data_IF_152425410658
#
_entry.id   IF_152425410658
#
_cell.length_a   1.000
_cell.length_b   1.000
_cell.length_c   1.000
_cell.angle_alpha   90.00
_cell.angle_beta   90.00
_cell.angle_gamma   90.00
#
_symmetry.space_group_name_H-M   'P 1'
#
loop_
_entity.id
_entity.type
_entity.pdbx_description
1 polymer ?
#
# COMPACT_ATOMS: atom_id res chain seq x y z
N UNK A 1 -0.85 -49.02 48.90
CA UNK A 1 -0.79 -47.99 48.10
C UNK A 1 0.34 -46.91 48.68
N UNK A 2 1.54 -46.89 48.46
CA UNK A 2 2.53 -46.09 49.13
C UNK A 2 2.58 -44.63 49.10
N UNK A 3 2.07 -43.95 49.99
CA UNK A 3 1.83 -42.06 49.82
C UNK A 3 2.94 -41.48 49.25
N UNK A 4 4.45 -42.46 49.48
CA UNK A 4 5.76 -41.97 48.52
C UNK A 4 5.77 -42.12 46.99
N UNK A 5 4.47 -42.89 46.66
CA UNK A 5 4.62 -42.79 45.07
C UNK A 5 3.88 -42.11 44.86
N UNK A 6 2.58 -41.97 45.72
CA UNK A 6 1.61 -40.24 44.87
C UNK A 6 1.96 -39.34 45.04
N UNK A 7 2.72 -38.92 46.36
CA UNK A 7 3.64 -37.66 45.96
C UNK A 7 4.90 -37.65 44.75
N UNK A 8 5.21 -38.12 44.68
CA UNK A 8 6.49 -38.55 43.47
C UNK A 8 5.68 -38.58 42.03
N UNK A 9 3.76 -39.01 41.78
CA UNK A 9 3.54 -38.88 40.50
C UNK A 9 3.19 -37.62 40.47
N UNK A 10 2.95 -36.95 41.41
CA UNK A 10 2.01 -35.21 41.66
C UNK A 10 3.51 -34.29 41.08
N UNK A 11 4.54 -34.80 41.79
CA UNK A 11 5.36 -33.70 41.44
C UNK A 11 6.05 -34.05 40.22
N UNK A 12 5.74 -35.16 39.46
CA UNK A 12 6.09 -35.52 38.05
C UNK A 12 5.01 -34.39 37.05
N UNK A 13 3.79 -34.88 37.22
CA UNK A 13 2.76 -33.93 36.38
C UNK A 13 3.00 -32.64 36.78
N UNK A 14 2.92 -32.14 37.84
CA UNK A 14 3.70 -30.65 38.01
C UNK A 14 4.61 -30.05 37.44
N UNK A 15 6.00 -31.00 37.05
CA UNK A 15 6.58 -30.36 36.62
C UNK A 15 6.86 -30.14 35.11
N UNK A 16 5.85 -31.52 34.52
CA UNK A 16 5.73 -31.51 33.16
C UNK A 16 4.77 -30.71 32.10
N UNK A 17 3.84 -30.26 33.56
CA UNK A 17 3.14 -29.04 33.36
C UNK A 17 3.38 -27.59 33.27
N UNK A 18 3.98 -27.39 34.46
CA UNK A 18 4.99 -26.26 34.35
C UNK A 18 6.37 -26.48 32.98
N UNK A 19 6.94 -27.03 32.46
CA UNK A 19 7.10 -26.84 31.97
C UNK A 19 6.80 -26.74 29.92
N UNK A 20 5.70 -27.44 30.00
CA UNK A 20 4.71 -27.44 28.76
C UNK A 20 4.33 -25.98 28.65
N UNK A 21 4.23 -24.86 30.09
CA UNK A 21 3.58 -23.64 29.93
C UNK A 21 4.83 -22.67 29.89
N UNK A 22 6.08 -23.21 29.90
CA UNK A 22 7.40 -22.56 30.14
C UNK A 22 7.67 -22.24 28.31
N UNK A 23 7.54 -23.84 27.97
CA UNK A 23 7.59 -23.61 26.46
C UNK A 23 6.89 -22.73 25.50
N UNK A 24 5.42 -23.01 25.84
CA UNK A 24 4.52 -21.95 25.45
C UNK A 24 4.78 -20.74 25.80
N UNK A 25 4.79 -20.04 26.62
CA UNK A 25 5.48 -18.80 26.89
C UNK A 25 6.70 -18.61 25.63
N UNK A 26 7.49 -19.08 25.96
CA UNK A 26 8.81 -19.05 25.05
C UNK A 26 8.22 -18.99 23.46
N UNK A 27 7.61 -19.61 22.78
CA UNK A 27 6.58 -19.83 21.60
C UNK A 27 6.20 -18.41 21.41
N UNK A 28 5.50 -18.02 22.39
CA UNK A 28 4.51 -16.99 22.33
C UNK A 28 5.37 -15.53 22.31
N UNK A 29 6.23 -15.20 22.84
CA UNK A 29 7.79 -14.51 22.89
C UNK A 29 7.84 -14.30 21.41
N UNK A 30 8.44 -15.78 21.17
CA UNK A 30 9.38 -16.08 19.75
C UNK A 30 8.27 -15.35 18.46
N UNK A 31 6.77 -15.70 18.69
CA UNK A 31 5.63 -15.22 17.36
C UNK A 31 5.61 -13.64 17.62
N UNK A 32 5.63 -13.24 18.64
CA UNK A 32 5.32 -11.44 19.39
C UNK A 32 5.87 -10.83 18.11
N UNK A 33 7.52 -11.02 19.25
CA UNK A 33 8.96 -10.54 18.09
C UNK A 33 8.70 -10.57 16.44
N UNK A 34 8.30 -11.73 16.09
CA UNK A 34 8.02 -11.80 14.25
C UNK A 34 7.56 -11.24 13.78
N UNK A 35 5.86 -11.54 14.76
CA UNK A 35 4.83 -10.64 14.01
C UNK A 35 5.35 -8.86 14.22
N UNK A 36 5.55 -8.06 15.20
CA UNK A 36 6.80 -6.55 15.45
C UNK A 36 7.63 -6.71 14.43
N UNK A 37 8.53 -7.85 13.67
CA UNK A 37 9.25 -7.24 12.47
C UNK A 37 8.80 -7.56 11.65
N UNK A 38 8.05 -7.99 11.02
CA UNK A 38 6.33 -8.35 10.04
C UNK A 38 5.86 -6.98 9.45
N UNK A 39 5.67 -6.43 11.37
CA UNK A 39 4.59 -5.27 10.98
C UNK A 39 5.87 -4.02 10.54
N UNK A 40 6.88 -4.25 11.46
CA UNK A 40 7.64 -3.09 10.99
C UNK A 40 8.29 -3.03 9.74
N UNK A 41 8.44 -4.02 9.06
CA UNK A 41 8.69 -4.05 7.34
C UNK A 41 7.55 -3.66 6.29
N UNK A 42 6.33 -3.89 6.59
CA UNK A 42 5.52 -3.73 6.31
C UNK A 42 5.21 -1.95 6.04
N UNK A 43 5.71 -1.08 7.43
CA UNK A 43 5.19 -0.34 7.48
C UNK A 43 6.34 0.48 6.85
N UNK A 44 7.40 -0.01 6.51
CA UNK A 44 8.41 0.75 5.91
C UNK A 44 7.79 0.60 4.36
N UNK A 45 7.70 -0.68 3.88
CA UNK A 45 7.41 -1.09 2.86
C UNK A 45 6.30 -0.31 2.00
N UNK A 46 4.92 0.38 3.34
CA UNK A 46 3.94 1.16 2.71
C UNK A 46 4.47 2.65 2.99
N UNK A 47 5.18 2.78 3.35
CA UNK A 47 5.85 4.40 3.65
C UNK A 47 6.19 4.63 2.07
N UNK A 48 7.24 3.64 1.86
CA UNK A 48 8.31 3.46 0.51
C UNK A 48 6.99 3.73 -0.79
N UNK A 49 6.24 2.88 -0.64
CA UNK A 49 5.36 2.90 -2.04
C UNK A 49 4.34 4.08 -1.57
N UNK A 50 4.41 4.93 -0.43
CA UNK A 50 3.73 6.07 -0.76
C UNK A 50 4.48 7.18 -1.24
N UNK A 51 5.65 7.49 -0.78
CA UNK A 51 6.68 7.99 -1.43
C UNK A 51 6.84 8.24 -3.23
N UNK A 52 6.98 6.68 -3.32
CA UNK A 52 7.10 6.80 -4.69
C UNK A 52 5.92 6.64 -5.67
N UNK A 53 4.91 7.14 -5.16
CA UNK A 53 3.45 7.13 -5.39
C UNK A 53 3.21 8.50 -5.93
N UNK A 54 3.62 9.16 -5.14
CA UNK A 54 3.67 10.03 -4.87
C UNK A 54 4.61 11.55 -5.53
N UNK A 55 5.79 10.90 -5.73
CA UNK A 55 6.63 11.56 -6.37
C UNK A 55 6.31 11.24 -7.84
N UNK A 56 6.42 9.95 -8.37
CA UNK A 56 5.73 9.54 -9.84
C UNK A 56 4.22 10.19 -10.49
N UNK A 57 3.33 10.50 -9.51
CA UNK A 57 2.33 11.01 -9.40
C UNK A 57 2.64 12.76 -10.26
N UNK A 58 3.20 13.28 -9.24
CA UNK A 58 3.72 14.58 -9.30
C UNK A 58 4.44 14.93 -10.70
N UNK A 59 5.56 13.80 -11.23
CA UNK A 59 5.88 13.86 -12.39
C UNK A 59 5.25 13.42 -13.69
N UNK A 60 4.02 12.62 -13.49
CA UNK A 60 3.06 12.42 -14.53
C UNK A 60 2.20 13.93 -14.80
N UNK A 61 1.77 14.63 -13.40
CA UNK A 61 0.48 15.42 -13.69
C UNK A 61 1.37 16.65 -14.41
N UNK A 62 2.25 17.05 -14.50
CA UNK A 62 3.29 18.58 -14.82
C UNK A 62 3.11 18.13 -16.73
N UNK A 63 3.61 16.98 -16.96
CA UNK A 63 3.48 16.43 -18.93
C UNK A 63 1.53 16.59 -19.24
N UNK A 64 0.61 16.08 -18.28
CA UNK A 64 -0.46 15.76 -18.67
C UNK A 64 -1.05 17.20 -18.72
N UNK A 65 -0.20 18.03 -17.58
CA UNK A 65 -0.74 19.57 -17.76
C UNK A 65 -0.48 20.51 -18.92
N UNK A 66 0.91 20.18 -19.21
CA UNK A 66 1.53 20.88 -20.32
C UNK A 66 0.19 20.52 -21.56
N UNK A 67 -0.09 19.40 -21.79
CA UNK A 67 -1.24 18.52 -22.93
C UNK A 67 -2.18 19.66 -23.00
N UNK A 68 -2.61 19.39 -22.17
CA UNK A 68 -4.00 20.38 -21.90
C UNK A 68 -3.84 21.64 -22.32
N UNK A 69 -2.96 22.79 -21.85
CA UNK A 69 -3.07 23.96 -21.79
C UNK A 69 -2.33 23.96 -23.20
N UNK A 70 -1.72 23.21 -23.74
CA UNK A 70 -1.14 23.15 -25.51
C UNK A 70 -2.26 23.10 -26.08
N UNK A 71 -3.55 21.66 -25.97
CA UNK A 71 -4.69 21.88 -26.51
C UNK A 71 -5.77 22.72 -26.99
N UNK A 72 -5.73 23.44 -25.49
CA UNK A 72 -6.40 24.67 -25.38
C UNK A 72 -6.13 26.25 -26.59
N UNK A 73 -4.47 26.57 -25.82
CA UNK A 73 -4.53 27.32 -26.79
C UNK A 73 -4.01 27.15 -28.78
N UNK A 74 -4.17 25.93 -28.70
CA UNK A 74 -3.68 25.70 -30.15
C UNK A 74 -5.25 26.09 -30.63
N UNK A 75 -6.61 25.93 -30.12
CA UNK A 75 -8.20 25.86 -30.43
C UNK A 75 -8.26 27.47 -30.58
N UNK A 76 -7.49 28.41 -29.31
CA UNK A 76 -7.85 30.01 -29.10
C UNK A 76 -6.50 30.38 -30.31
N UNK A 77 -6.08 29.50 -30.62
CA UNK A 77 -4.31 30.50 -31.86
C UNK A 77 -4.88 30.14 -33.48
N UNK A 78 -5.37 29.31 -33.78
CA UNK A 78 -6.08 28.48 -34.65
C UNK A 78 -7.59 28.46 -35.10
N UNK A 79 -7.64 28.82 -36.15
CA UNK A 79 -9.28 29.07 -36.81
C UNK A 79 -9.17 27.07 -36.88
N UNK A 80 -10.28 26.98 -36.12
CA UNK A 80 -9.94 25.21 -36.49
C UNK A 80 -11.93 25.14 -36.36
N UNK A 81 -11.84 24.55 -37.61
CA UNK A 81 -12.97 23.79 -38.49
C UNK A 81 -13.97 22.95 -37.20
N UNK A 82 -15.22 23.50 -37.17
CA UNK A 82 -15.66 22.95 -35.86
C UNK A 82 -15.89 21.84 -36.43
N UNK A 83 -16.32 20.74 -35.22
CA UNK A 83 -16.24 19.27 -36.03
C UNK A 83 -15.33 18.66 -36.93
N UNK A 84 -14.50 19.53 -37.80
CA UNK A 84 -12.75 19.26 -38.15
C UNK A 84 -12.35 17.98 -37.68
N UNK A 85 -11.35 17.33 -38.27
CA UNK A 85 -9.90 16.00 -38.15
C UNK A 85 -9.22 16.77 -36.94
N UNK A 86 -8.66 18.24 -36.98
CA UNK A 86 -8.29 19.26 -35.92
C UNK A 86 -8.97 18.95 -34.63
N UNK A 87 -9.85 19.64 -34.68
CA UNK A 87 -10.85 19.61 -33.52
C UNK A 87 -10.85 18.14 -32.74
N UNK A 88 -11.36 17.07 -33.41
CA UNK A 88 -11.42 16.00 -33.45
C UNK A 88 -10.09 15.00 -32.33
N UNK A 89 -8.95 15.68 -33.31
CA UNK A 89 -8.03 15.36 -32.21
C UNK A 89 -7.30 16.04 -30.93
N UNK A 90 -7.76 17.81 -31.04
CA UNK A 90 -7.33 18.07 -30.13
C UNK A 90 -8.02 17.61 -28.75
N UNK A 91 -9.73 17.75 -28.95
CA UNK A 91 -10.69 16.87 -27.77
C UNK A 91 -10.25 15.54 -27.71
N UNK A 92 -9.55 15.04 -28.24
CA UNK A 92 -9.05 13.40 -27.99
C UNK A 92 -7.70 13.40 -27.08
N UNK A 93 -7.10 14.63 -27.40
CA UNK A 93 -6.07 14.70 -26.72
C UNK A 93 -6.33 15.07 -25.35
N UNK A 94 -6.94 15.83 -24.78
CA UNK A 94 -7.17 16.93 -24.16
C UNK A 94 -8.41 15.26 -22.96
N UNK A 95 -9.18 14.83 -23.49
CA UNK A 95 -10.10 13.95 -22.47
C UNK A 95 -8.94 12.87 -22.25
N UNK A 96 -7.93 12.67 -23.27
CA UNK A 96 -6.81 11.67 -22.70
C UNK A 96 -6.26 12.14 -21.46
N UNK A 97 -5.92 13.35 -21.57
CA UNK A 97 -5.33 13.88 -20.39
C UNK A 97 -5.50 13.83 -19.03
N UNK A 98 -7.22 14.26 -19.02
CA UNK A 98 -8.22 14.39 -18.16
C UNK A 98 -8.45 13.14 -17.46
N UNK A 99 -8.50 12.38 -18.52
CA UNK A 99 -8.85 10.77 -17.63
C UNK A 99 -7.27 9.95 -17.46
N UNK A 100 -6.33 10.78 -17.51
CA UNK A 100 -4.77 10.14 -16.92
C UNK A 100 -4.84 10.76 -16.07
N UNK A 101 -4.93 12.40 -15.36
CA UNK A 101 -5.14 12.82 -14.35
C UNK A 101 -5.87 12.06 -13.25
N UNK A 102 -7.50 11.65 -13.46
CA UNK A 102 -7.91 11.16 -12.91
C UNK A 102 -7.70 9.87 -12.37
N UNK A 103 -7.06 9.29 -13.28
CA UNK A 103 -6.36 7.70 -12.82
C UNK A 103 -4.80 7.95 -12.09
N UNK A 104 -4.61 8.94 -11.63
CA UNK A 104 -3.27 9.40 -11.22
C UNK A 104 -3.73 9.43 -9.86
N UNK A 105 -5.08 10.73 -9.69
CA UNK A 105 -5.21 11.02 -8.56
C UNK A 105 -6.35 9.53 -7.26
N UNK A 106 -6.99 8.56 -8.04
CA UNK A 106 -7.12 7.36 -7.70
C UNK A 106 -5.93 6.60 -7.24
N UNK A 107 -5.04 6.51 -8.03
CA UNK A 107 -3.64 5.40 -7.13
C UNK A 107 -3.56 6.64 -6.14
N UNK A 108 -3.25 7.65 -6.11
CA UNK A 108 -2.98 8.30 -5.14
C UNK A 108 -3.66 8.04 -3.79
N UNK A 109 -4.51 8.24 -4.10
CA UNK A 109 -5.91 7.79 -2.95
C UNK A 109 -5.99 6.26 -2.34
N UNK A 110 -5.80 5.15 -3.31
CA UNK A 110 -5.31 4.16 -2.93
C UNK A 110 -4.39 3.68 -2.10
N UNK A 111 -3.10 4.10 -2.95
CA UNK A 111 -1.42 4.40 -1.99
C UNK A 111 -1.58 4.71 -0.90
N UNK A 112 -2.82 5.84 -0.16
CA UNK A 112 -2.82 6.84 1.26
C UNK A 112 -3.54 5.59 2.34
N UNK A 113 -4.77 4.87 1.64
CA UNK A 113 -5.76 3.76 2.40
C UNK A 113 -5.00 2.93 2.69
N UNK A 114 -4.14 2.39 1.92
CA UNK A 114 -2.66 1.09 2.02
C UNK A 114 -2.37 1.09 3.29
N UNK A 115 -2.40 2.47 4.03
CA UNK A 115 -1.39 2.77 5.25
C UNK A 115 -1.91 2.49 6.75
#
# INVERSE_FOLDING_TARGET
MDGSILIMEMAIDITSEQKAKNDLEHVLAEQEEHIKQRTLELERSNNALKEFSTFAAHDLKEPLRKILVFSGRIQEVIDVEPGGIAQQYLDGMGRSAERMNSLIDDLLKLSQVAS
#
